data_IF_016493241266
#
_entry.id   IF_016493241266
#
_cell.length_a   1.000
_cell.length_b   1.000
_cell.length_c   1.000
_cell.angle_alpha   90.00
_cell.angle_beta   90.00
_cell.angle_gamma   90.00
#
_symmetry.space_group_name_H-M   'P 1'
#
loop_
_entity.id
_entity.type
_entity.pdbx_description
1 polymer ?
#
# COMPACT_ATOMS: atom_id res chain seq x y z
N UNK A 1 -31.43 21.09 7.93
CA UNK A 1 -29.97 21.30 7.56
C UNK A 1 -30.39 20.96 5.77
N UNK A 2 -29.58 21.60 5.47
CA UNK A 2 -30.14 22.30 3.68
C UNK A 2 -29.60 20.88 2.93
N UNK A 3 -29.99 21.08 1.85
CA UNK A 3 -29.86 19.24 1.11
C UNK A 3 -28.30 19.62 0.19
N UNK A 4 -28.36 21.32 0.21
CA UNK A 4 -27.12 21.78 -0.43
C UNK A 4 -26.06 21.49 0.42
N UNK A 5 -26.17 21.96 1.36
CA UNK A 5 -24.86 21.65 2.51
C UNK A 5 -24.37 20.12 2.66
N UNK A 6 -25.30 19.23 2.70
CA UNK A 6 -24.94 17.62 2.54
C UNK A 6 -23.96 17.57 1.95
N UNK A 7 -24.53 17.85 0.47
CA UNK A 7 -23.84 17.47 -0.95
C UNK A 7 -22.14 18.09 -1.21
N UNK A 8 -22.13 19.54 -0.42
CA UNK A 8 -20.40 20.43 -0.39
C UNK A 8 -20.05 19.20 0.86
N UNK A 9 -20.70 19.01 1.63
CA UNK A 9 -19.45 18.21 2.47
C UNK A 9 -19.73 16.85 2.25
N UNK A 10 -20.16 16.32 1.74
CA UNK A 10 -20.12 14.93 0.85
C UNK A 10 -19.06 14.93 0.02
N UNK A 11 -19.09 16.04 -0.97
CA UNK A 11 -17.96 16.13 -1.80
C UNK A 11 -16.49 16.27 -1.53
N UNK A 12 -16.68 16.97 -0.26
CA UNK A 12 -15.14 17.62 0.59
C UNK A 12 -14.56 16.61 0.85
N UNK A 13 -15.81 15.45 1.48
CA UNK A 13 -15.22 14.20 2.37
C UNK A 13 -14.79 13.22 1.57
N UNK A 14 -15.53 13.10 0.16
CA UNK A 14 -14.70 12.12 -0.86
C UNK A 14 -13.73 11.83 -1.59
N UNK A 15 -13.15 12.97 -1.19
CA UNK A 15 -11.45 13.63 -1.95
C UNK A 15 -10.54 13.15 -0.71
N UNK A 16 -11.06 13.39 0.20
CA UNK A 16 -10.20 13.52 1.68
C UNK A 16 -10.01 11.66 1.85
N UNK A 17 -11.50 11.00 1.59
CA UNK A 17 -11.18 9.42 1.19
C UNK A 17 -10.60 8.69 0.47
N UNK A 18 -10.68 9.27 -0.61
CA UNK A 18 -9.60 9.01 -1.56
C UNK A 18 -7.76 8.81 -1.18
N UNK A 19 -8.04 9.79 -0.95
CA UNK A 19 -6.58 10.07 -0.24
C UNK A 19 -6.14 8.89 0.65
N UNK A 20 -7.21 8.93 1.75
CA UNK A 20 -6.35 7.96 2.58
C UNK A 20 -6.11 6.37 2.15
N UNK A 21 -7.36 6.10 1.20
CA UNK A 21 -7.79 4.79 0.53
C UNK A 21 -6.42 4.63 -0.45
N UNK A 22 -5.77 5.69 -0.96
CA UNK A 22 -4.10 5.55 -1.84
C UNK A 22 -3.44 5.65 -0.60
N UNK A 23 -2.97 6.54 0.20
CA UNK A 23 -2.37 6.13 1.38
C UNK A 23 -2.09 4.80 2.10
N UNK A 24 -3.24 4.05 2.23
CA UNK A 24 -3.76 2.94 2.70
C UNK A 24 -3.00 1.19 1.51
N UNK A 25 -3.51 1.95 0.34
CA UNK A 25 -2.37 1.27 -0.93
C UNK A 25 -0.97 1.38 -0.68
N UNK A 26 -0.52 2.13 -0.68
CA UNK A 26 1.10 2.97 -0.65
C UNK A 26 1.90 2.25 0.55
N UNK A 27 1.14 2.47 1.85
CA UNK A 27 1.74 1.75 3.20
C UNK A 27 1.52 0.24 3.30
N UNK A 28 0.59 -0.53 2.65
CA UNK A 28 0.75 -1.90 2.45
C UNK A 28 1.75 -1.91 1.30
N UNK A 29 1.93 -1.96 0.07
CA UNK A 29 3.18 -1.98 -0.84
C UNK A 29 3.72 -2.27 -0.71
N UNK A 30 4.21 -1.02 0.64
CA UNK A 30 5.92 -0.97 1.21
C UNK A 30 5.88 -1.52 2.43
N UNK A 31 5.00 -2.50 3.14
CA UNK A 31 5.31 -3.29 3.89
C UNK A 31 6.11 -4.15 4.02
N UNK A 32 6.69 -4.66 4.65
CA UNK A 32 8.00 -5.44 4.69
C UNK A 32 7.93 -6.77 4.87
N UNK A 33 6.81 -6.75 5.21
CA UNK A 33 5.68 -8.47 5.06
C UNK A 33 5.81 -8.97 3.89
N UNK A 34 5.86 -8.35 2.54
CA UNK A 34 6.12 -9.32 1.54
C UNK A 34 8.09 -9.38 1.30
N UNK A 35 8.65 -8.12 1.90
CA UNK A 35 10.01 -8.23 1.29
C UNK A 35 10.99 -9.00 1.72
N UNK A 36 10.84 -10.08 2.91
CA UNK A 36 11.26 -11.64 3.16
C UNK A 36 11.32 -12.44 1.99
N UNK A 37 10.01 -12.61 1.46
CA UNK A 37 9.40 -13.44 0.33
C UNK A 37 10.80 -13.38 -1.28
N UNK A 38 10.78 -11.82 -1.10
CA UNK A 38 11.89 -11.61 -1.90
C UNK A 38 12.93 -11.88 -1.91
N UNK A 39 13.47 -11.51 -1.08
CA UNK A 39 14.90 -11.35 -0.45
C UNK A 39 15.33 -12.97 -0.27
N UNK A 40 14.04 -13.77 0.15
CA UNK A 40 14.40 -15.44 -0.06
C UNK A 40 14.95 -16.34 -1.29
N UNK A 41 13.81 -15.27 -2.17
CA UNK A 41 13.67 -15.88 -3.56
C UNK A 41 14.82 -15.59 -4.54
N UNK A 42 15.51 -14.11 -4.29
CA UNK A 42 16.48 -13.89 -4.60
C UNK A 42 18.08 -14.67 -4.44
N UNK A 43 17.98 -15.38 -3.44
CA UNK A 43 18.82 -16.10 -2.76
C UNK A 43 19.31 -17.38 -3.22
N UNK A 44 18.26 -17.78 -3.78
CA UNK A 44 18.37 -18.96 -4.59
C UNK A 44 20.00 -19.57 -5.56
N UNK A 45 19.78 -18.51 -6.34
CA UNK A 45 20.78 -18.57 -7.01
C UNK A 45 22.56 -18.63 -6.79
N UNK A 46 22.25 -18.05 -5.21
CA UNK A 46 23.60 -17.83 -4.68
C UNK A 46 23.80 -18.71 -3.60
N UNK A 47 22.90 -19.79 -3.19
CA UNK A 47 22.81 -21.00 -2.67
C UNK A 47 24.58 -21.68 -3.25
N UNK A 48 24.06 -22.09 -4.60
CA UNK A 48 25.08 -22.99 -5.05
C UNK A 48 26.40 -22.63 -5.07
N UNK A 49 26.79 -21.57 -4.69
CA UNK A 49 28.14 -20.91 -5.24
C UNK A 49 29.13 -21.57 -3.66
N UNK A 50 28.08 -21.53 -2.31
CA UNK A 50 29.15 -21.97 -1.43
C UNK A 50 29.34 -23.16 -0.68
N UNK A 51 29.15 -24.54 -1.91
CA UNK A 51 29.76 -25.26 -1.80
C UNK A 51 31.10 -26.20 -2.79
N UNK A 52 31.21 -24.65 -3.71
CA UNK A 52 32.63 -25.35 -4.46
C UNK A 52 33.68 -24.32 -3.80
#
# INVERSE_FOLDING_TARGET
MDWQYILEIARSLWVVWLIILFLGIVFWAYRPKNKNRFEEHGRIPFKDDAEK
#
